data_IF_113536118959
#
_entry.id   IF_113536118959
#
_cell.length_a   1.000
_cell.length_b   1.000
_cell.length_c   1.000
_cell.angle_alpha   90.00
_cell.angle_beta   90.00
_cell.angle_gamma   90.00
#
_symmetry.space_group_name_H-M   'P 1'
#
loop_
_entity.id
_entity.type
_entity.pdbx_description
1 polymer ?
#
# COMPACT_ATOMS: atom_id res chain seq x y z
N UNK A 1 1.17 -25.48 7.07
CA UNK A 1 0.33 -24.80 7.41
C UNK A 1 -0.47 -24.09 6.70
N UNK A 2 -1.29 -24.41 5.74
CA UNK A 2 -1.81 -23.56 4.80
C UNK A 2 -3.09 -22.74 5.95
N UNK A 3 -2.25 -21.39 5.70
CA UNK A 3 -2.94 -20.58 6.58
C UNK A 3 -4.52 -20.18 6.13
N UNK A 4 -5.44 -20.63 6.63
CA UNK A 4 -6.97 -21.24 6.06
C UNK A 4 -7.78 -19.54 6.83
N UNK A 5 -7.00 -19.10 7.56
CA UNK A 5 -7.53 -17.74 8.49
C UNK A 5 -7.34 -16.28 7.70
N UNK A 6 -6.01 -16.48 6.58
CA UNK A 6 -6.41 -15.40 6.17
C UNK A 6 -7.02 -15.22 4.71
N UNK A 7 -7.57 -13.69 4.43
CA UNK A 7 -8.44 -13.61 3.22
C UNK A 7 -7.24 -13.49 2.19
N UNK A 8 -8.21 -14.65 0.78
CA UNK A 8 -8.26 -14.83 -0.13
C UNK A 8 -8.07 -13.22 -1.11
N UNK A 9 -8.98 -12.36 -0.45
CA UNK A 9 -9.29 -11.11 -1.17
C UNK A 9 -9.56 -10.07 -0.13
N UNK A 10 -9.01 -9.02 -0.05
CA UNK A 10 -8.82 -8.19 0.82
C UNK A 10 -10.03 -7.33 0.59
N UNK A 11 -10.28 -6.53 1.43
CA UNK A 11 -11.46 -5.60 1.24
C UNK A 11 -10.47 -4.06 0.85
N UNK A 12 -11.33 -3.12 0.88
CA UNK A 12 -10.81 -1.84 0.17
C UNK A 12 -9.88 -1.13 1.75
N UNK A 13 -10.23 -1.20 2.95
CA UNK A 13 -9.91 -1.11 4.23
C UNK A 13 -8.68 -1.74 4.47
N UNK A 14 -8.69 -3.29 4.09
CA UNK A 14 -7.77 -4.11 5.12
C UNK A 14 -6.71 -4.06 3.80
N UNK A 15 -7.03 -3.37 2.84
CA UNK A 15 -5.80 -3.66 1.71
C UNK A 15 -4.74 -2.13 1.93
N UNK A 16 -5.31 -1.22 2.43
CA UNK A 16 -4.99 0.34 2.69
C UNK A 16 -4.46 -0.14 4.09
N UNK A 17 -4.90 -0.54 5.02
CA UNK A 17 -4.11 -0.96 6.25
C UNK A 17 -2.96 -2.18 6.30
N UNK A 18 -2.88 -2.72 5.00
CA UNK A 18 -1.75 -3.93 4.70
C UNK A 18 -0.67 -2.66 4.03
N UNK A 19 -1.12 -1.99 3.03
CA UNK A 19 -0.17 -1.07 2.55
C UNK A 19 0.36 -0.28 2.78
N UNK A 20 -0.44 0.33 4.33
CA UNK A 20 0.26 1.71 4.80
C UNK A 20 1.65 0.71 5.82
N UNK A 21 1.04 -0.67 6.50
CA UNK A 21 2.11 -1.47 7.16
C UNK A 21 3.24 -1.68 6.66
N UNK A 22 3.11 -2.03 5.44
CA UNK A 22 4.29 -2.33 4.47
C UNK A 22 4.78 -0.92 4.48
N UNK A 23 4.79 -0.17 4.03
CA UNK A 23 5.23 1.31 3.92
C UNK A 23 6.54 1.07 5.44
N UNK A 24 5.36 0.79 6.50
CA UNK A 24 6.27 1.15 7.97
C UNK A 24 7.46 0.33 8.13
N UNK A 25 6.79 -1.34 7.76
CA UNK A 25 8.09 -2.31 7.93
C UNK A 25 9.12 -2.00 6.60
N UNK A 26 9.15 -1.62 5.26
CA UNK A 26 10.10 -1.68 4.57
C UNK A 26 10.76 -0.45 5.10
N UNK A 27 10.40 0.54 5.26
CA UNK A 27 10.97 1.75 5.78
C UNK A 27 11.93 1.30 7.13
N UNK A 28 11.57 0.75 8.19
CA UNK A 28 12.35 0.21 9.50
C UNK A 28 13.53 -0.67 8.65
N UNK A 29 13.57 -2.08 8.13
CA UNK A 29 14.00 -2.78 7.58
C UNK A 29 15.04 -1.92 6.72
N UNK A 30 14.52 -1.22 5.67
CA UNK A 30 15.76 -0.25 5.01
C UNK A 30 16.59 0.80 5.91
N UNK A 31 16.35 1.24 7.32
CA UNK A 31 16.76 2.45 7.55
C UNK A 31 15.92 3.08 7.25
N UNK A 32 15.02 3.25 6.93
CA UNK A 32 14.55 4.49 5.81
C UNK A 32 15.44 5.55 4.98
N UNK A 33 15.99 4.98 4.25
CA UNK A 33 16.78 4.97 3.22
C UNK A 33 16.48 5.22 1.75
N UNK A 34 15.56 4.48 1.53
CA UNK A 34 15.03 4.48 0.50
C UNK A 34 13.99 6.03 0.42
N UNK A 35 14.61 7.12 -0.28
CA UNK A 35 13.65 8.35 -0.59
C UNK A 35 12.18 8.73 -1.01
N UNK A 36 11.84 7.66 -1.79
CA UNK A 36 10.35 7.68 -1.89
C UNK A 36 9.78 7.30 -1.08
N UNK A 37 9.79 5.90 -0.07
CA UNK A 37 9.08 5.36 1.03
C UNK A 37 9.00 6.43 2.55
N UNK A 38 10.41 7.43 2.18
CA UNK A 38 10.73 8.68 3.43
C UNK A 38 9.35 9.44 3.18
N UNK A 39 9.37 9.71 1.31
CA UNK A 39 8.15 11.16 1.13
C UNK A 39 7.42 10.54 0.97
N UNK A 40 6.83 9.61 1.09
CA UNK A 40 5.20 8.97 0.80
C UNK A 40 4.79 8.95 2.29
N UNK A 41 5.81 8.57 3.46
CA UNK A 41 5.22 8.56 4.88
C UNK A 41 5.39 10.04 5.83
N UNK A 42 5.88 11.01 4.81
CA UNK A 42 6.26 12.18 5.04
C UNK A 42 4.52 13.00 4.84
N UNK A 43 4.12 12.94 3.28
CA UNK A 43 2.91 12.84 2.67
C UNK A 43 1.86 12.42 3.60
N UNK A 44 1.94 11.22 4.07
CA UNK A 44 0.79 10.69 4.83
C UNK A 44 0.41 11.25 5.62
N UNK A 45 1.88 11.55 6.52
CA UNK A 45 1.39 11.98 7.76
C UNK A 45 1.62 13.99 8.42
N UNK A 46 1.31 14.89 6.81
CA UNK A 46 1.45 16.06 6.58
C UNK A 46 -0.11 16.59 6.70
N UNK A 47 -1.20 15.66 6.23
CA UNK A 47 -2.11 16.07 6.57
C UNK A 47 -3.20 14.78 6.88
N UNK A 48 -4.34 14.23 7.96
CA UNK A 48 -4.77 13.36 8.00
C UNK A 48 -6.10 13.43 6.64
N UNK A 49 -6.18 14.54 5.88
CA UNK A 49 -7.09 14.05 4.99
C UNK A 49 -6.69 13.17 3.47
N UNK A 50 -4.89 13.16 3.84
CA UNK A 50 -4.01 12.31 2.83
C UNK A 50 -4.05 11.03 2.75
N UNK A 51 -4.70 10.43 4.01
CA UNK A 51 -4.83 8.70 4.26
C UNK A 51 -6.26 8.79 3.90
N UNK A 52 -7.18 9.33 3.38
CA UNK A 52 -8.38 9.38 2.64
C UNK A 52 -7.96 9.50 1.19
N UNK A 53 -7.17 10.28 0.85
CA UNK A 53 -6.72 10.31 -0.64
C UNK A 53 -6.01 8.69 -1.00
N UNK A 54 -5.02 8.56 -0.42
CA UNK A 54 -4.56 7.13 -0.56
C UNK A 54 -5.17 5.90 -0.72
N UNK A 55 -6.35 6.14 0.57
CA UNK A 55 -7.05 4.95 0.58
C UNK A 55 -7.98 5.00 -0.84
N UNK A 56 -8.24 6.26 -1.62
CA UNK A 56 -8.58 6.04 -2.70
C UNK A 56 -8.28 5.87 -3.80
N UNK A 57 -6.93 5.92 -3.92
CA UNK A 57 -5.92 5.72 -4.59
C UNK A 57 -5.71 3.96 -4.79
N UNK A 58 -5.95 3.29 -3.60
CA UNK A 58 -5.83 2.16 -3.29
C UNK A 58 -7.15 0.99 -3.74
N UNK A 59 -8.21 1.78 -3.33
CA UNK A 59 -9.28 1.38 -3.86
C UNK A 59 -9.49 1.30 -5.75
N UNK A 60 -8.71 2.31 -6.63
CA UNK A 60 -8.91 2.41 -7.71
C UNK A 60 -7.76 1.76 -8.37
N UNK A 61 -6.84 1.30 -7.90
CA UNK A 61 -6.08 0.10 -8.13
C UNK A 61 -6.63 -1.19 -8.03
N UNK A 62 -7.23 -1.94 -7.09
CA UNK A 62 -8.10 -3.22 -7.02
C UNK A 62 -9.19 -2.89 -8.03
N UNK A 63 -10.00 -1.99 -8.22
CA UNK A 63 -11.21 -1.52 -9.75
C UNK A 63 -10.07 -1.42 -10.87
N UNK A 64 -8.63 -1.64 -10.93
CA UNK A 64 -8.33 -1.64 -11.82
C UNK A 64 -7.27 -2.69 -12.16
N UNK A 65 -7.79 -3.97 -12.51
CA UNK A 65 -6.44 -4.84 -12.35
C UNK A 65 -5.33 -5.31 -13.50
N UNK A 66 -5.02 -3.98 -14.50
CA UNK A 66 -4.04 -3.48 -15.50
C UNK A 66 -3.23 -2.26 -14.72
N UNK A 67 -3.50 -1.72 -13.35
CA UNK A 67 -2.80 -0.80 -13.01
C UNK A 67 -1.76 -1.62 -11.50
N UNK A 68 -1.61 -2.85 -11.57
CA UNK A 68 -1.16 -3.18 -10.91
C UNK A 68 -0.17 -4.38 -11.34
N UNK A 69 -0.88 -5.07 -12.62
CA UNK A 69 -0.03 -5.70 -13.48
C UNK A 69 0.69 -5.20 -14.32
N UNK A 70 1.50 -5.03 -13.85
CA UNK A 70 3.11 -4.83 -14.87
C UNK A 70 3.57 -5.97 -15.65
N UNK A 71 2.25 -6.17 -16.74
CA UNK A 71 2.32 -6.63 -18.11
C UNK A 71 3.52 -5.80 -18.33
N UNK A 72 4.76 -6.18 -17.81
CA UNK A 72 5.88 -5.19 -19.00
C UNK A 72 5.67 -6.17 -20.03
N UNK A 73 5.60 -6.56 -21.33
CA UNK A 73 5.90 -6.86 -22.68
C UNK A 73 7.23 -7.43 -22.50
N UNK A 74 7.44 -8.21 -22.33
CA UNK A 74 9.23 -9.04 -22.38
C UNK A 74 8.29 -10.32 -23.42
#
# INVERSE_FOLDING_TARGET
MTDDSLPTVLTTEEAFRAAYFMIQIYGDVEDWRSEDLVLLAQYMRSDPARASDWKNAVQMALEQPNAVSSERDS
#
